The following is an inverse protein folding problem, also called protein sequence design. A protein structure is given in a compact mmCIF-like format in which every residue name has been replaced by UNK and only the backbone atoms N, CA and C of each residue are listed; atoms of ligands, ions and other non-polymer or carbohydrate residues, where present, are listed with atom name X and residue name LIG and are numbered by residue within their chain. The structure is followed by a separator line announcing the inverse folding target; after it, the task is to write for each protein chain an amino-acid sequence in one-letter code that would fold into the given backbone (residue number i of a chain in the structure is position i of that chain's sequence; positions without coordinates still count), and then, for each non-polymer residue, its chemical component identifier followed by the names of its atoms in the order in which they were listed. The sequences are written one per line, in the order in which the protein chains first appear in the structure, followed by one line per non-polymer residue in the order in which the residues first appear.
data_IF_357272284066
#
_entry.id   IF_357272284066
#
_cell.length_a   1.000
_cell.length_b   1.000
_cell.length_c   1.000
_cell.angle_alpha   90.00
_cell.angle_beta   90.00
_cell.angle_gamma   90.00
#
_symmetry.space_group_name_H-M   'P 1'
#
loop_
_entity.id
_entity.type
_entity.pdbx_description
1 polymer ?
#
# COMPACT_ATOMS: atom_id res chain seq x y z
N UNK A 1 -22.33 -3.84 -18.40
CA UNK A 1 -21.34 -3.49 -19.20
C UNK A 1 -19.56 -3.11 -17.99
N UNK A 2 -18.99 -3.61 -18.42
CA UNK A 2 -18.59 -3.17 -16.96
C UNK A 2 -17.23 -2.32 -17.63
N UNK A 3 -16.66 -1.39 -17.14
CA UNK A 3 -16.04 -0.23 -17.55
C UNK A 3 -14.52 -0.27 -16.29
N UNK A 4 -13.65 -0.21 -16.57
CA UNK A 4 -12.49 -0.51 -16.10
C UNK A 4 -12.24 1.23 -15.63
N UNK A 5 -11.34 1.66 -14.61
CA UNK A 5 -10.87 2.93 -14.79
C UNK A 5 -9.47 2.97 -13.90
N UNK A 6 -8.12 3.52 -14.43
CA UNK A 6 -7.44 3.55 -13.46
C UNK A 6 -7.46 4.75 -11.75
N UNK A 7 -6.40 3.90 -10.85
CA UNK A 7 -6.61 4.48 -9.14
C UNK A 7 -4.99 4.12 -8.72
N UNK A 8 -4.65 4.86 -8.04
CA UNK A 8 -3.48 5.01 -7.62
C UNK A 8 -3.59 3.98 -5.71
N UNK A 9 -2.62 3.09 -6.31
CA UNK A 9 -2.59 2.57 -4.89
C UNK A 9 -1.17 1.86 -4.42
N UNK A 10 -0.83 0.77 -3.78
CA UNK A 10 0.10 0.70 -3.40
C UNK A 10 0.73 -0.73 -4.42
N UNK A 11 0.33 -1.20 -5.60
CA UNK A 11 0.23 -1.59 -6.65
C UNK A 11 0.10 -0.72 -7.57
N UNK A 12 0.89 -1.24 -8.86
CA UNK A 12 0.83 -0.73 -10.40
C UNK A 12 -0.39 -1.18 -10.81
N UNK A 13 -1.28 -0.49 -11.46
CA UNK A 13 -2.68 -1.01 -12.52
C UNK A 13 -3.19 -0.85 -11.39
N UNK A 14 -3.10 -0.07 -10.52
CA UNK A 14 -4.97 -0.50 -9.60
C UNK A 14 -5.82 0.09 -10.00
N UNK A 15 -7.09 -0.43 -10.17
CA UNK A 15 -7.92 -0.29 -11.20
C UNK A 15 -9.77 -0.33 -9.92
N UNK A 16 -10.14 1.05 -10.20
CA UNK A 16 -11.70 0.69 -10.24
C UNK A 16 -12.58 0.63 -11.18
N UNK A 17 -13.89 0.23 -10.95
CA UNK A 17 -14.69 -0.30 -11.94
C UNK A 17 -15.80 0.64 -11.90
N UNK A 18 -16.38 0.78 -13.36
CA UNK A 18 -17.66 1.71 -13.48
C UNK A 18 -19.00 0.62 -14.09
N UNK A 19 -19.75 0.12 -13.22
CA UNK A 19 -20.72 -1.12 -13.14
C UNK A 19 -22.23 -0.59 -14.27
N UNK A 20 -22.18 -0.52 -15.54
CA UNK A 20 -23.77 -0.32 -16.46
C UNK A 20 -24.79 -1.10 -15.63
N UNK A 21 -25.95 -0.98 -14.68
CA UNK A 21 -26.77 -2.15 -14.83
C UNK A 21 -28.16 -0.86 -15.36
N UNK A 22 -29.28 -1.99 -15.47
CA UNK A 22 -30.79 -1.43 -16.45
C UNK A 22 -31.01 0.28 -15.42
N UNK A 23 -30.49 0.24 -13.93
CA UNK A 23 -31.14 0.30 -13.24
C UNK A 23 -30.11 2.35 -12.80
N UNK A 24 -28.83 2.14 -13.55
CA UNK A 24 -28.02 3.10 -13.30
C UNK A 24 -26.67 2.80 -13.08
N UNK A 25 -25.52 3.46 -13.13
CA UNK A 25 -24.07 3.37 -12.88
C UNK A 25 -24.27 3.54 -11.45
N UNK A 26 -23.07 1.86 -11.13
CA UNK A 26 -22.38 1.71 -10.27
C UNK A 26 -21.25 1.87 -10.15
N UNK A 27 -20.36 2.43 -9.15
CA UNK A 27 -18.69 2.80 -9.13
C UNK A 27 -18.00 1.89 -7.62
N UNK A 28 -17.00 0.69 -8.15
CA UNK A 28 -16.92 0.25 -6.67
C UNK A 28 -15.21 0.75 -7.19
N UNK A 29 -14.51 1.64 -6.32
CA UNK A 29 -13.50 2.31 -6.39
C UNK A 29 -12.07 1.11 -6.58
N UNK A 30 -12.11 0.06 -5.83
CA UNK A 30 -10.90 -0.63 -5.70
C UNK A 30 -10.44 -0.36 -4.60
N UNK A 31 -9.25 -0.92 -3.79
CA UNK A 31 -8.49 0.18 -3.37
C UNK A 31 -7.74 1.33 -3.64
N UNK A 32 -8.03 2.29 -2.95
CA UNK A 32 -7.56 3.64 -3.75
C UNK A 32 -7.21 4.92 -2.66
N UNK A 33 -6.30 5.43 -3.68
CA UNK A 33 -5.82 6.89 -2.88
C UNK A 33 -5.88 8.02 -4.31
N UNK A 34 -5.27 9.36 -3.66
CA UNK A 34 -5.07 10.39 -5.08
C UNK A 34 -3.73 11.07 -4.93
N UNK A 35 -3.03 10.30 -5.75
CA UNK A 35 -1.67 10.41 -5.60
C UNK A 35 -1.38 11.94 -7.23
N UNK A 36 -1.21 12.89 -6.57
CA UNK A 36 -0.94 13.98 -7.95
C UNK A 36 0.51 13.92 -8.32
N UNK A 37 1.24 13.21 -7.74
CA UNK A 37 2.85 13.43 -8.29
C UNK A 37 3.30 11.93 -8.11
N UNK A 38 2.83 10.68 -8.15
CA UNK A 38 3.21 9.25 -8.27
C UNK A 38 4.48 9.22 -8.82
N UNK A 39 5.36 7.96 -8.30
CA UNK A 39 6.49 7.52 -9.27
C UNK A 39 6.50 6.56 -10.14
N UNK A 40 6.84 6.65 -11.71
CA UNK A 40 6.30 5.63 -12.28
C UNK A 40 5.19 5.14 -12.73
N UNK A 41 3.92 5.75 -12.45
CA UNK A 41 2.27 5.61 -12.77
C UNK A 41 1.84 7.02 -13.42
N UNK A 42 0.95 6.63 -13.79
CA UNK A 42 -0.21 7.93 -14.22
C UNK A 42 -0.72 8.56 -13.20
N UNK A 43 -0.73 9.75 -12.92
CA UNK A 43 -1.61 10.59 -11.61
C UNK A 43 -3.01 10.35 -11.52
N UNK A 44 -3.50 10.52 -10.18
CA UNK A 44 -4.90 9.89 -10.35
C UNK A 44 -6.17 10.86 -11.70
N UNK A 45 -6.66 10.32 -12.05
CA UNK A 45 -7.54 10.92 -13.39
C UNK A 45 -8.70 11.21 -12.87
N UNK A 46 -8.83 12.66 -11.93
CA UNK A 46 -9.90 13.63 -11.48
C UNK A 46 -10.81 13.68 -12.42
N UNK A 47 -10.37 13.54 -13.90
CA UNK A 47 -11.49 14.27 -15.13
C UNK A 47 -12.44 12.93 -15.27
N UNK A 48 -11.74 11.55 -15.32
CA UNK A 48 -12.31 10.80 -15.30
C UNK A 48 -13.22 10.65 -14.68
N UNK A 49 -13.12 10.19 -13.26
CA UNK A 49 -13.53 10.05 -12.21
C UNK A 49 -15.02 10.96 -12.11
N UNK A 50 -14.13 12.42 -12.75
CA UNK A 50 -15.59 13.41 -12.71
C UNK A 50 -17.02 13.01 -13.65
N UNK A 51 -15.83 12.69 -14.70
CA UNK A 51 -17.27 12.08 -15.76
C UNK A 51 -18.13 11.07 -15.46
N UNK A 52 -17.86 10.17 -14.71
CA UNK A 52 -18.80 9.30 -13.91
C UNK A 52 -20.29 9.92 -13.42
N UNK A 53 -19.61 11.20 -12.06
CA UNK A 53 -20.55 12.31 -11.84
C UNK A 53 -21.47 12.91 -12.85
N UNK A 54 -20.85 13.11 -13.82
CA UNK A 54 -21.55 13.74 -15.23
C UNK A 54 -22.58 13.00 -15.39
N UNK A 55 -22.46 11.75 -16.05
CA UNK A 55 -23.51 10.48 -15.87
C UNK A 55 -24.32 10.23 -15.30
N UNK A 56 -24.15 10.26 -14.11
CA UNK A 56 -25.28 10.07 -12.88
C UNK A 56 -24.56 8.63 -12.15
N UNK A 57 -24.36 8.58 -10.74
CA UNK A 57 -23.90 7.72 -10.30
C UNK A 57 -25.15 6.91 -9.29
N UNK A 58 -25.55 5.66 -9.34
CA UNK A 58 -26.59 5.07 -8.44
C UNK A 58 -25.73 4.98 -7.25
N UNK A 59 -24.92 3.95 -6.75
CA UNK A 59 -23.96 3.73 -5.84
C UNK A 59 -22.49 3.87 -5.92
N UNK A 60 -22.05 4.15 -5.12
CA UNK A 60 -20.44 4.07 -4.65
C UNK A 60 -20.12 3.10 -3.74
N UNK A 61 -19.57 2.29 -4.11
CA UNK A 61 -18.84 1.47 -3.55
C UNK A 61 -17.39 1.64 -2.84
N UNK A 62 -17.07 2.40 -1.88
CA UNK A 62 -15.26 3.05 -1.66
C UNK A 62 -15.09 2.11 -0.61
N UNK A 63 -13.36 1.95 -0.65
CA UNK A 63 -13.04 1.80 0.03
C UNK A 63 -12.64 2.50 1.06
N UNK A 64 -12.64 2.25 2.81
CA UNK A 64 -13.03 3.13 4.16
C UNK A 64 -11.90 2.42 4.92
N UNK A 65 -10.54 1.85 4.17
CA UNK A 65 -9.79 1.37 5.46
C UNK A 65 -8.95 2.89 6.20
N UNK A 66 -8.56 3.51 5.61
CA UNK A 66 -8.17 4.77 6.16
C UNK A 66 -9.50 6.14 6.41
N UNK A 67 -10.47 6.08 6.56
CA UNK A 67 -11.55 6.75 7.07
C UNK A 67 -11.32 7.34 8.26
N UNK A 68 -11.10 6.63 9.68
CA UNK A 68 -10.61 7.06 10.15
C UNK A 68 -9.92 8.28 10.17
N UNK A 69 -9.19 8.75 9.41
CA UNK A 69 -7.71 9.26 9.79
C UNK A 69 -8.04 10.65 8.54
N UNK A 70 -7.33 11.93 8.97
CA UNK A 70 -7.82 13.21 8.61
C UNK A 70 -7.04 13.41 7.50
N UNK A 71 -6.90 14.69 6.79
CA UNK A 71 -6.37 14.95 5.69
C UNK A 71 -6.14 14.03 4.77
N UNK A 72 -5.37 14.43 3.51
CA UNK A 72 -4.58 13.34 2.58
C UNK A 72 -3.39 12.60 3.03
N UNK A 73 -3.19 11.40 1.80
CA UNK A 73 -2.26 10.38 1.72
C UNK A 73 -1.22 11.40 1.33
N UNK A 74 -0.46 10.95 1.45
CA UNK A 74 1.19 11.97 1.10
C UNK A 74 1.51 10.98 0.08
N UNK A 75 2.02 11.92 -1.03
CA UNK A 75 2.46 11.36 -2.50
C UNK A 75 3.84 10.13 -1.93
N UNK A 76 3.89 9.63 -3.49
CA UNK A 76 4.78 9.07 -3.42
C UNK A 76 6.31 9.94 -3.93
N UNK A 77 6.30 10.90 -4.32
CA UNK A 77 7.11 12.26 -4.77
C UNK A 77 7.41 12.47 -3.19
N UNK A 78 6.94 12.64 -2.34
CA UNK A 78 6.95 13.35 -0.70
C UNK A 78 7.75 11.61 -0.29
N UNK A 79 7.30 10.74 -0.49
CA UNK A 79 8.35 9.56 0.23
C UNK A 79 9.37 9.16 -0.60
N UNK A 80 9.88 9.93 -1.53
CA UNK A 80 11.06 9.73 -2.39
C UNK A 80 11.94 10.60 -1.41
N UNK A 81 11.64 12.02 -1.67
CA UNK A 81 12.41 13.06 -1.02
C UNK A 81 12.99 12.63 0.20
N UNK A 82 12.05 12.64 1.07
CA UNK A 82 12.25 11.50 2.51
C UNK A 82 13.35 10.37 2.11
N UNK A 83 13.27 9.59 1.20
CA UNK A 83 13.99 8.71 1.20
C UNK A 83 15.85 9.15 0.78
N UNK A 84 15.45 9.98 0.27
CA UNK A 84 16.64 10.55 -0.30
C UNK A 84 17.94 11.38 0.69
N UNK A 85 16.85 12.18 1.62
CA UNK A 85 17.60 13.22 3.28
C UNK A 85 18.40 11.40 3.89
N UNK A 86 17.80 10.37 3.67
CA UNK A 86 18.54 9.47 4.33
C UNK A 86 19.86 8.71 3.52
N UNK A 87 19.53 8.79 2.28
CA UNK A 87 20.60 8.32 1.46
C UNK A 87 21.60 9.75 1.38
N UNK A 88 21.24 10.63 1.57
CA UNK A 88 22.20 11.64 1.79
C UNK A 88 23.13 12.11 3.39
N UNK A 89 22.69 11.62 4.18
CA UNK A 89 22.74 11.84 5.72
C UNK A 89 23.73 9.99 5.88
N UNK A 90 23.13 9.14 5.48
CA UNK A 90 24.31 8.26 5.09
C UNK A 90 25.39 7.94 4.90
N UNK A 91 26.42 8.75 5.11
CA UNK A 91 28.17 8.37 3.89
C UNK A 91 28.68 7.43 4.28
N UNK A 92 28.49 6.80 5.82
CA UNK A 92 29.70 5.50 5.89
C UNK A 92 28.84 4.25 6.23
N UNK A 93 27.37 3.93 6.12
CA UNK A 93 27.33 2.89 6.62
C UNK A 93 26.06 2.24 5.81
N UNK A 94 26.03 0.84 5.89
CA UNK A 94 25.08 0.01 4.65
C UNK A 94 23.69 0.74 4.90
N UNK A 95 22.68 0.81 4.13
CA UNK A 95 21.55 0.84 4.19
C UNK A 95 20.49 -0.08 4.09
N UNK A 96 19.50 -0.71 4.88
CA UNK A 96 18.59 -1.76 5.29
C UNK A 96 17.75 -1.69 5.06
N UNK A 97 16.39 -2.04 4.32
CA UNK A 97 15.34 -1.59 3.68
C UNK A 97 14.59 -2.92 3.96
N UNK A 98 13.64 -2.65 5.00
CA UNK A 98 12.44 -3.87 5.05
C UNK A 98 11.77 -3.37 4.73
N UNK A 99 11.03 -3.77 3.53
CA UNK A 99 9.87 -3.28 2.73
C UNK A 99 8.86 -4.66 2.56
N UNK A 100 7.59 -4.61 1.60
CA UNK A 100 6.72 -5.69 1.06
C UNK A 100 7.20 -5.99 0.19
N UNK A 101 7.07 -6.90 -0.61
CA UNK A 101 7.87 -6.90 -2.17
C UNK A 101 7.00 -7.06 -2.84
N UNK A 102 5.61 -6.95 -2.60
CA UNK A 102 4.65 -6.24 -3.89
C UNK A 102 4.72 -4.48 -3.91
N UNK A 103 5.31 -3.65 -3.01
CA UNK A 103 5.51 -2.54 -3.38
C UNK A 103 6.67 -2.22 -3.95
N UNK A 104 6.27 -2.51 -5.03
CA UNK A 104 7.14 -2.06 -6.51
C UNK A 104 7.63 -0.64 -7.08
N UNK A 105 6.99 0.69 -6.17
CA UNK A 105 7.29 1.44 -6.27
C UNK A 105 8.54 2.10 -5.16
N UNK A 106 8.57 1.60 -4.22
CA UNK A 106 9.41 1.61 -3.27
C UNK A 106 10.69 1.17 -3.26
N UNK A 107 10.63 -0.01 -3.82
CA UNK A 107 12.01 -0.80 -4.47
C UNK A 107 11.91 -0.05 -5.51
N UNK A 108 11.55 0.68 -6.61
CA UNK A 108 11.96 1.35 -7.58
C UNK A 108 12.78 3.13 -6.86
N UNK A 109 12.05 3.51 -6.00
CA UNK A 109 12.78 4.62 -5.29
C UNK A 109 14.44 4.37 -4.66
N UNK A 110 14.37 3.02 -4.04
CA UNK A 110 15.54 2.35 -3.41
C UNK A 110 16.69 2.14 -4.85
N UNK A 111 16.01 1.76 -5.42
CA UNK A 111 16.49 1.59 -6.85
C UNK A 111 17.39 2.49 -7.02
N UNK A 112 16.71 3.75 -7.95
CA UNK A 112 16.41 4.98 -8.48
C UNK A 112 18.14 5.86 -7.63
N UNK A 113 17.53 6.06 -6.15
CA UNK A 113 18.18 6.67 -5.24
C UNK A 113 19.70 5.75 -5.07
N UNK A 114 19.91 4.46 -5.23
CA UNK A 114 21.21 4.02 -5.00
C UNK A 114 21.90 3.96 -6.46
N UNK A 115 21.38 4.58 -7.85
CA UNK A 115 22.15 4.87 -8.97
C UNK A 115 22.63 6.26 -8.42
N UNK A 116 21.86 6.76 -7.88
CA UNK A 116 22.41 8.36 -7.85
C UNK A 116 23.22 8.40 -6.54
N UNK A 117 23.24 7.65 -5.59
CA UNK A 117 24.62 7.98 -4.88
C UNK A 117 25.37 7.03 -5.07
N UNK A 118 25.46 5.98 -5.94
CA UNK A 118 26.70 5.03 -6.29
C UNK A 118 26.43 4.05 -5.33
N UNK A 119 25.62 3.71 -4.70
CA UNK A 119 25.81 2.46 -4.38
C UNK A 119 25.02 1.21 -4.83
N UNK A 120 25.35 -0.25 -4.70
CA UNK A 120 24.80 -1.13 -5.40
C UNK A 120 24.17 -2.11 -4.06
N UNK A 121 23.01 -2.85 -4.99
CA UNK A 121 21.65 -3.52 -4.00
C UNK A 121 22.11 -4.74 -3.68
N UNK A 122 21.69 -5.36 -2.73
CA UNK A 122 21.58 -6.59 -2.37
C UNK A 122 20.17 -7.03 -1.97
N UNK A 123 19.36 -7.68 -2.93
CA UNK A 123 17.93 -8.54 -2.64
C UNK A 123 18.16 -9.51 -2.11
N UNK A 124 17.19 -9.67 -1.07
CA UNK A 124 17.58 -10.99 -0.10
C UNK A 124 15.71 -11.10 0.13
N UNK A 125 15.42 -12.41 0.13
CA UNK A 125 13.96 -13.01 0.23
C UNK A 125 13.35 -13.56 -0.66
N UNK A 126 13.03 -14.63 -1.07
CA UNK A 126 12.66 -15.43 -2.20
C UNK A 126 11.53 -14.64 -3.02
N UNK A 127 10.25 -13.90 -2.21
CA UNK A 127 9.18 -13.22 -2.89
C UNK A 127 9.30 -12.12 -3.64
N UNK A 128 10.90 -11.36 -2.60
CA UNK A 128 11.43 -10.16 -3.19
C UNK A 128 12.06 -10.19 -4.62
N UNK A 129 13.16 -11.37 -4.32
CA UNK A 129 13.69 -12.11 -6.02
C UNK A 129 12.80 -11.48 -6.97
N UNK A 130 12.33 -12.72 -6.64
CA UNK A 130 10.95 -13.38 -7.54
C UNK A 130 9.90 -12.05 -8.09
N UNK A 131 9.70 -11.14 -7.27
CA UNK A 131 8.68 -9.60 -8.07
C UNK A 131 10.13 -8.87 -8.27
N UNK A 132 11.04 -8.58 -7.91
CA UNK A 132 12.05 -7.79 -8.44
C UNK A 132 12.38 -8.36 -10.34
N UNK A 133 12.28 -9.50 -10.51
CA UNK A 133 12.61 -9.92 -11.52
C UNK A 133 11.24 -9.87 -12.26
N UNK A 134 9.95 -10.30 -12.05
CA UNK A 134 8.70 -10.41 -12.93
C UNK A 134 8.61 -8.90 -12.89
N UNK A 135 8.88 -7.86 -12.22
CA UNK A 135 8.75 -6.18 -12.13
C UNK A 135 9.36 -5.50 -13.43
N UNK A 136 10.66 -6.25 -13.19
CA UNK A 136 11.56 -5.92 -14.32
C UNK A 136 11.16 -6.26 -15.49
N UNK A 137 10.92 -7.67 -16.02
CA UNK A 137 10.64 -7.97 -17.40
C UNK A 137 9.70 -7.33 -17.92
N UNK A 138 8.27 -7.03 -16.44
CA UNK A 138 7.17 -6.44 -17.34
C UNK A 138 7.02 -5.26 -17.39
N UNK A 139 8.18 -4.66 -17.44
CA UNK A 139 8.90 -3.38 -17.24
C UNK A 139 7.98 -2.16 -16.04
N UNK A 140 7.92 -2.43 -15.41
CA UNK A 140 7.56 -1.71 -13.69
C UNK A 140 8.30 -1.02 -13.23
N UNK A 141 10.09 -2.16 -13.02
CA UNK A 141 11.17 -1.30 -12.49
C UNK A 141 12.19 -1.05 -13.35
N UNK A 142 12.43 -0.44 -13.25
CA UNK A 142 13.77 0.52 -14.08
C UNK A 142 15.19 0.83 -13.57
N UNK A 143 16.38 -0.28 -14.02
CA UNK A 143 17.07 -0.10 -13.14
C UNK A 143 18.28 -0.08 -14.22
N UNK A 144 19.69 0.64 -14.10
CA UNK A 144 21.16 0.34 -15.00
C UNK A 144 21.51 -0.87 -14.66
N UNK A 145 21.94 -1.55 -15.88
CA UNK A 145 22.79 -3.17 -15.56
C UNK A 145 23.89 -2.52 -14.74
N UNK A 146 24.27 -3.66 -13.52
CA UNK A 146 25.31 -3.94 -12.65
C UNK A 146 25.12 -3.29 -11.17
N UNK A 147 23.09 -2.60 -10.73
CA UNK A 147 22.83 -2.28 -9.89
C UNK A 147 23.00 -2.92 -8.91
N UNK A 148 22.57 -4.76 -9.42
CA UNK A 148 22.64 -5.47 -8.56
C UNK A 148 23.97 -6.11 -8.13
N UNK A 149 24.29 -6.62 -6.78
CA UNK A 149 25.24 -7.43 -6.49
C UNK A 149 25.36 -8.80 -6.42
N UNK A 150 25.89 -9.54 -6.36
CA UNK A 150 26.27 -11.35 -6.29
C UNK A 150 26.60 -11.40 -4.69
N UNK A 151 25.99 -11.98 -4.08
CA UNK A 151 25.92 -12.20 -2.77
C UNK A 151 27.64 -12.64 -2.36
N UNK A 152 28.53 -13.58 -3.40
CA UNK A 152 30.02 -13.38 -3.65
C UNK A 152 30.65 -11.73 -3.34
N UNK A 153 30.22 -10.45 -3.87
CA UNK A 153 30.36 -9.29 -4.31
C UNK A 153 30.64 -8.92 -2.64
N UNK A 154 29.24 -8.78 -1.58
CA UNK A 154 28.88 -8.42 -0.86
C UNK A 154 29.94 -7.93 0.36
N UNK A 155 30.62 -8.90 0.43
CA UNK A 155 31.78 -8.74 1.39
C UNK A 155 32.88 -7.92 1.10
N UNK A 156 32.92 -7.84 -0.08
CA UNK A 156 34.15 -7.08 -0.35
C UNK A 156 34.13 -5.13 -1.12
N UNK A 157 32.89 -4.96 -0.89
CA UNK A 157 32.13 -3.34 -1.13
C UNK A 157 32.25 -2.93 0.31
N UNK A 158 33.02 -1.75 0.21
CA UNK A 158 32.78 -0.66 1.05
C UNK A 158 31.11 -0.53 1.82
N UNK A 159 31.03 -0.28 2.96
CA UNK A 159 29.65 -0.62 3.87
C UNK A 159 29.04 0.64 2.92
N UNK A 160 29.06 2.12 2.90
CA UNK A 160 28.45 2.99 2.39
C UNK A 160 28.62 2.95 0.39
N UNK A 161 28.93 1.77 0.44
CA UNK A 161 28.42 1.10 -1.02
C UNK A 161 27.45 0.49 -1.18
N UNK A 162 26.82 -0.13 -0.15
CA UNK A 162 25.97 -1.22 -0.07
C UNK A 162 24.36 -0.88 0.37
N UNK A 163 23.46 -1.47 -0.05
CA UNK A 163 22.01 -1.38 -0.04
C UNK A 163 21.43 -2.64 0.38
N UNK A 164 20.70 -3.11 0.72
CA UNK A 164 20.15 -4.12 1.11
C UNK A 164 18.64 -4.21 1.12
N UNK A 165 17.94 -4.85 0.39
CA UNK A 165 16.20 -4.68 0.43
C UNK A 165 16.18 -6.12 0.75
N UNK A 166 15.03 -6.16 1.49
CA UNK A 166 14.84 -7.52 2.29
C UNK A 166 13.36 -7.76 2.84
N UNK A 167 12.83 -8.59 2.76
CA UNK A 167 11.46 -9.00 3.31
C UNK A 167 11.33 -8.43 5.17
N UNK A 168 10.22 -8.86 5.95
CA UNK A 168 10.59 -9.15 7.41
C UNK A 168 9.77 -7.33 8.09
N UNK A 169 9.30 -6.94 7.47
CA UNK A 169 9.50 -5.69 7.77
C UNK A 169 7.93 -5.48 9.33
N UNK A 170 7.01 -6.65 9.12
CA UNK A 170 6.31 -7.12 10.15
C UNK A 170 7.10 -7.93 11.10
N UNK A 171 8.04 -7.92 11.20
CA UNK A 171 8.25 -8.72 12.28
C UNK A 171 8.11 -10.14 11.80
N UNK A 172 8.01 -10.83 10.76
CA UNK A 172 7.56 -12.64 10.66
C UNK A 172 9.00 -13.38 10.95
N UNK A 173 8.69 -14.66 12.01
CA UNK A 173 9.63 -15.39 12.27
C UNK A 173 11.08 -15.47 11.15
N UNK A 174 10.28 -15.58 10.08
CA UNK A 174 11.04 -16.71 9.24
C UNK A 174 11.61 -15.54 8.49
N UNK A 175 11.24 -14.22 8.58
CA UNK A 175 11.66 -13.27 7.15
C UNK A 175 12.98 -12.70 7.27
N UNK A 176 13.63 -12.42 6.46
CA UNK A 176 15.23 -11.63 6.23
C UNK A 176 15.24 -10.69 7.55
N UNK A 177 14.44 -10.28 7.52
CA UNK A 177 15.07 -8.53 8.54
C UNK A 177 14.69 -9.36 9.89
N UNK A 178 14.27 -10.34 10.60
CA UNK A 178 14.33 -11.33 11.19
C UNK A 178 15.56 -11.88 11.58
N UNK A 179 15.65 -12.34 10.85
CA UNK A 179 16.80 -13.68 10.73
C UNK A 179 18.56 -12.53 10.86
N UNK A 180 18.05 -11.36 10.11
CA UNK A 180 19.28 -10.82 10.85
C UNK A 180 19.62 -9.80 11.65
N UNK A 181 18.34 -9.56 12.25
CA UNK A 181 18.58 -8.98 13.59
C UNK A 181 18.63 -10.08 14.98
N UNK A 182 18.62 -11.18 14.54
CA UNK A 182 18.44 -12.72 15.52
C UNK A 182 20.47 -13.47 15.04
N UNK A 183 20.78 -12.23 14.62
CA UNK A 183 22.19 -13.17 13.87
C UNK A 183 22.33 -14.52 13.59
N UNK A 184 20.84 -15.02 12.64
CA UNK A 184 20.75 -16.15 12.18
C UNK A 184 21.06 -16.24 10.59
N UNK A 185 21.17 -15.15 9.75
CA UNK A 185 21.34 -14.69 8.58
C UNK A 185 22.40 -15.01 7.71
N UNK A 186 22.91 -16.28 7.10
CA UNK A 186 23.85 -17.09 6.57
C UNK A 186 25.32 -15.92 6.02
N UNK A 187 24.71 -14.81 5.81
CA UNK A 187 25.63 -13.97 5.12
C UNK A 187 25.50 -12.08 5.60
N UNK A 188 24.48 -11.59 5.88
CA UNK A 188 24.37 -10.75 6.80
C UNK A 188 24.65 -10.45 8.30
N UNK A 189 25.39 -9.81 8.71
CA UNK A 189 25.36 -9.58 10.20
C UNK A 189 25.79 -8.41 10.23
N UNK A 190 24.65 -7.52 11.14
CA UNK A 190 24.91 -6.13 11.34
C UNK A 190 25.83 -5.73 12.20
N UNK A 191 25.97 -4.43 12.08
CA UNK A 191 27.08 -3.45 12.10
C UNK A 191 26.91 -2.30 12.65
N UNK A 192 27.39 -1.47 13.97
CA UNK A 192 27.72 -0.89 14.24
C UNK A 192 27.52 0.71 13.53
N UNK A 193 26.56 1.58 12.80
CA UNK A 193 26.34 2.78 12.11
C UNK A 193 25.80 1.70 10.64
N UNK A 194 25.00 0.75 10.60
CA UNK A 194 23.79 0.31 9.84
C UNK A 194 22.72 0.95 9.95
N UNK A 195 21.89 1.07 9.13
CA UNK A 195 20.76 1.88 9.02
C UNK A 195 19.66 1.53 8.56
N UNK A 196 18.65 1.10 9.04
CA UNK A 196 17.40 0.08 8.96
C UNK A 196 16.01 1.05 8.89
N UNK A 197 15.93 1.12 7.66
CA UNK A 197 14.57 1.75 7.20
C UNK A 197 13.22 0.27 7.14
N UNK A 198 12.16 1.34 8.18
CA UNK A 198 11.01 0.20 7.92
C UNK A 198 10.25 1.34 6.83
N UNK A 199 10.06 1.08 5.98
CA UNK A 199 9.41 1.56 4.96
C UNK A 199 7.52 1.02 4.37
N UNK A 200 7.33 0.37 5.10
CA UNK A 200 6.00 -0.13 4.98
C UNK A 200 5.45 0.43 6.50
N UNK A 201 3.95 0.06 6.81
CA UNK A 201 3.13 0.77 7.61
C UNK A 201 2.93 -0.75 8.65
N UNK A 202 2.84 -0.68 9.61
CA UNK A 202 2.82 -1.61 10.52
C UNK A 202 1.22 -2.53 10.19
N UNK A 203 1.00 -3.35 10.36
CA UNK A 203 -0.19 -4.71 9.91
C UNK A 203 -0.80 -4.62 11.34
N UNK A 204 -1.88 -4.13 11.08
CA UNK A 204 -2.63 -4.35 12.90
C UNK A 204 -2.51 -5.59 12.94
N UNK A 205 -2.11 -5.52 14.59
CA UNK A 205 -1.89 -6.98 15.02
C UNK A 205 -0.07 -7.60 15.16
N UNK A 206 0.47 -7.17 14.17
CA UNK A 206 1.98 -7.10 14.38
C UNK A 206 2.90 -6.39 14.74
N UNK A 207 1.84 -4.92 15.82
CA UNK A 207 2.72 -4.36 16.74
C UNK A 207 4.10 -4.32 17.84
N UNK A 208 3.51 -5.71 18.39
CA UNK A 208 4.26 -6.40 19.34
C UNK A 208 5.78 -6.83 18.52
N UNK A 209 5.11 -7.61 17.55
CA UNK A 209 6.33 -8.12 17.05
C UNK A 209 7.59 -7.07 16.51
N UNK A 210 6.83 -6.03 15.76
CA UNK A 210 7.44 -5.06 14.75
C UNK A 210 8.34 -4.49 16.11
N UNK A 211 7.97 -3.59 17.31
CA UNK A 211 8.89 -3.69 18.33
C UNK A 211 9.98 -4.33 18.82
N UNK A 212 9.08 -5.73 18.95
CA UNK A 212 10.55 -6.82 19.49
C UNK A 212 11.54 -6.60 18.50
N UNK A 213 11.40 -6.62 17.18
CA UNK A 213 12.31 -6.41 15.87
C UNK A 213 13.17 -5.14 16.47
N UNK A 214 12.56 -3.92 16.12
CA UNK A 214 13.33 -2.67 16.77
C UNK A 214 14.56 -2.60 17.52
N UNK A 215 14.00 -3.45 19.18
CA UNK A 215 14.70 -3.53 20.12
C UNK A 215 16.00 -4.39 19.78
N UNK A 216 15.69 -6.09 18.94
CA UNK A 216 16.80 -6.74 18.52
C UNK A 216 17.67 -5.66 17.78
N UNK A 217 17.54 -5.27 17.00
CA UNK A 217 18.32 -4.13 15.75
C UNK A 217 19.68 -3.44 16.17
N UNK A 218 18.62 -2.70 17.38
CA UNK A 218 18.94 -1.44 18.29
C UNK A 218 20.25 -2.19 19.08
N UNK A 219 20.03 -3.07 19.77
CA UNK A 219 21.00 -3.96 20.07
C UNK A 219 22.03 -4.01 19.54
N UNK A 220 22.06 -4.12 18.38
CA UNK A 220 23.50 -4.53 17.55
C UNK A 220 24.09 -3.16 17.13
N UNK A 221 23.58 -1.91 17.51
CA UNK A 221 24.07 -0.38 17.32
C UNK A 221 23.48 -0.41 15.97
N UNK A 222 22.34 -0.09 15.38
CA UNK A 222 22.22 -0.10 14.10
C UNK A 222 21.35 1.19 14.05
N UNK A 223 20.89 2.37 13.84
CA UNK A 223 19.94 3.13 13.68
C UNK A 223 19.07 2.77 12.73
N UNK A 224 17.61 3.25 13.39
CA UNK A 224 16.13 2.39 12.78
C UNK A 224 15.37 4.10 12.32
N UNK A 225 14.71 3.98 11.26
CA UNK A 225 14.52 4.89 10.82
C UNK A 225 12.66 3.87 10.15
N UNK A 226 11.78 5.15 10.82
CA UNK A 226 10.47 4.19 10.90
C UNK A 226 9.43 5.41 10.44
N UNK A 227 8.34 5.10 9.83
CA UNK A 227 7.05 5.90 9.47
C UNK A 227 6.84 6.60 10.05
N UNK A 228 6.42 6.61 11.33
CA UNK A 228 5.86 7.42 12.59
C UNK A 228 6.90 8.95 13.24
N UNK A 229 7.91 8.75 12.70
CA UNK A 229 8.90 9.75 13.00
C UNK A 229 9.31 10.62 11.40
N UNK A 230 9.22 10.29 10.53
CA UNK A 230 9.58 10.54 9.02
C UNK A 230 8.67 10.09 7.79
N UNK A 231 8.09 10.86 6.42
CA UNK A 231 7.31 10.50 5.82
C UNK A 231 7.78 9.23 4.31
N UNK A 232 8.50 8.35 5.32
CA UNK A 232 9.17 7.32 4.28
C UNK A 232 7.86 6.25 3.87
N UNK A 233 6.95 6.35 4.16
CA UNK A 233 6.16 5.44 3.60
C UNK A 233 4.49 6.42 3.37
N UNK A 234 3.97 5.79 2.80
CA UNK A 234 2.70 6.23 2.14
C UNK A 234 1.73 5.00 1.85
N UNK A 235 0.70 5.27 2.32
CA UNK A 235 -0.42 3.64 2.62
C UNK A 235 -1.20 4.31 1.22
N UNK A 236 -1.86 2.92 0.77
CA UNK A 236 -2.25 2.52 -0.54
C UNK A 236 -4.11 3.39 -0.33
N UNK A 237 -4.89 3.36 0.76
CA UNK A 237 -6.30 4.40 1.24
C UNK A 237 -6.30 5.43 1.21
N UNK A 238 -7.30 5.73 0.96
CA UNK A 238 -7.70 6.90 0.67
C UNK A 238 -8.20 7.41 2.42
N UNK A 239 -7.24 8.75 2.45
CA UNK A 239 -7.62 9.36 3.83
C UNK A 239 -9.24 9.96 3.92
N UNK A 240 -9.54 11.10 4.95
CA UNK A 240 -10.82 12.10 4.83
C UNK A 240 -11.48 12.72 3.71
N UNK A 241 -10.16 13.38 3.40
CA UNK A 241 -10.66 14.64 2.16
C UNK A 241 -10.54 14.03 1.08
N UNK A 242 -9.75 13.28 0.68
CA UNK A 242 -9.73 11.93 -0.87
C UNK A 242 -11.34 11.26 -0.56
N UNK A 243 -11.77 10.58 0.10
CA UNK A 243 -13.21 10.03 0.43
C UNK A 243 -13.70 11.27 -0.15
N UNK A 244 -14.05 12.35 0.62
CA UNK A 244 -14.56 13.60 0.51
C UNK A 244 -14.50 13.68 -1.44
N UNK A 245 -13.37 14.01 -1.65
CA UNK A 245 -13.28 14.30 -3.08
C UNK A 245 -14.11 13.40 -4.09
N UNK A 246 -13.71 12.37 -3.78
CA UNK A 246 -14.65 11.10 -4.13
C UNK A 246 -15.83 10.97 -4.29
N UNK A 247 -16.76 11.68 -3.37
CA UNK A 247 -18.03 11.70 -3.50
C UNK A 247 -18.41 12.81 -3.83
N UNK A 248 -17.60 13.88 -4.18
CA UNK A 248 -18.07 14.81 -4.59
C UNK A 248 -17.99 15.28 -5.74
N UNK A 249 -16.75 14.27 -6.43
CA UNK A 249 -16.95 14.56 -8.32
C UNK A 249 -17.78 13.32 -8.55
N UNK A 250 -18.00 12.18 -7.52
CA UNK A 250 -18.74 10.89 -8.58
C UNK A 250 -20.62 11.66 -7.69
N UNK A 251 -20.78 12.19 -7.01
CA UNK A 251 -22.11 12.59 -6.48
C UNK A 251 -23.00 11.59 -6.87
N UNK A 252 -22.50 10.14 -5.71
CA UNK A 252 -23.74 9.08 -6.32
C UNK A 252 -25.19 9.54 -5.34
N UNK A 253 -26.04 8.72 -5.63
CA UNK A 253 -27.26 8.46 -5.07
C UNK A 253 -27.23 7.99 -3.93
N UNK A 254 -26.61 6.68 -3.66
CA UNK A 254 -26.12 6.01 -2.88
C UNK A 254 -24.16 5.98 -2.46
N UNK A 255 -24.44 5.99 -1.19
CA UNK A 255 -22.66 5.88 -0.47
C UNK A 255 -22.60 4.23 0.30
N UNK A 256 -22.09 3.47 0.07
CA UNK A 256 -21.96 2.20 -0.04
C UNK A 256 -20.02 1.99 0.74
N UNK A 257 -19.78 2.18 2.38
CA UNK A 257 -18.40 2.02 2.36
C UNK A 257 -18.33 0.10 2.20
N UNK A 258 -16.97 0.17 2.07
CA UNK A 258 -16.69 -1.28 1.68
C UNK A 258 -15.23 -1.31 2.42
N UNK A 259 -14.34 -2.71 2.37
CA UNK A 259 -13.10 -2.96 2.49
C UNK A 259 -12.43 -2.30 3.90
N UNK A 260 -13.40 -2.54 4.71
CA UNK A 260 -12.99 -2.43 6.31
C UNK A 260 -13.42 -2.79 7.08
N UNK A 261 -12.85 -3.07 8.92
CA UNK A 261 -13.52 -2.83 9.65
C UNK A 261 -14.70 -2.59 9.82
N UNK A 262 -15.44 -2.69 10.80
CA UNK A 262 -17.24 -1.82 11.41
C UNK A 262 -17.27 -0.77 11.41
N UNK A 263 -16.12 -0.23 12.72
CA UNK A 263 -16.23 1.13 13.05
C UNK A 263 -15.11 1.95 11.73
N UNK A 264 -14.30 1.57 10.49
CA UNK A 264 -13.75 2.28 9.65
C UNK A 264 -14.73 2.41 8.80
N UNK A 265 -16.08 1.63 8.22
CA UNK A 265 -17.13 1.56 7.63
C UNK A 265 -17.70 2.87 8.15
N UNK A 266 -18.03 2.75 9.27
CA UNK A 266 -18.43 3.75 10.26
C UNK A 266 -18.29 5.35 10.07
N UNK A 267 -17.07 5.12 10.08
CA UNK A 267 -16.31 6.72 10.15
C UNK A 267 -16.37 7.45 8.67
N UNK A 268 -16.72 6.39 7.25
CA UNK A 268 -16.95 6.53 6.27
C UNK A 268 -18.44 7.32 6.26
N UNK A 269 -19.38 6.10 6.90
CA UNK A 269 -20.63 7.22 6.63
C UNK A 269 -21.02 8.33 7.20
N UNK A 270 -20.13 8.30 8.66
CA UNK A 270 -20.10 9.83 9.23
C UNK A 270 -19.62 11.31 8.07
N UNK A 271 -18.86 10.40 7.88
CA UNK A 271 -17.70 11.34 6.69
C UNK A 271 -19.03 12.12 5.88
N UNK A 272 -19.70 10.92 5.25
CA UNK A 272 -20.47 10.81 3.86
C UNK A 272 -21.80 12.01 4.65
N UNK A 273 -22.43 11.45 5.81
CA UNK A 273 -23.15 12.80 6.28
C UNK A 273 -22.97 14.26 6.70
N UNK A 274 -21.25 13.92 6.82
CA UNK A 274 -20.64 15.70 7.21
C UNK A 274 -20.97 16.21 6.33
N UNK A 275 -20.78 15.96 5.04
CA UNK A 275 -20.94 16.45 3.51
C UNK A 275 -22.16 16.61 3.07
N UNK A 276 -23.29 16.25 3.94
CA UNK A 276 -24.77 16.57 3.08
C UNK A 276 -25.58 15.34 2.85
N UNK A 277 -24.98 13.82 2.73
CA UNK A 277 -25.66 13.00 2.22
C UNK A 277 -26.80 12.70 3.46
N UNK A 278 -27.95 12.00 2.61
CA UNK A 278 -28.87 11.83 4.20
C UNK A 278 -28.49 10.21 4.86
N UNK A 279 -29.07 10.14 5.66
CA UNK A 279 -28.84 8.71 6.52
C UNK A 279 -29.03 7.71 5.89
N UNK A 280 -30.59 7.31 5.26
CA UNK A 280 -31.10 6.96 4.21
C UNK A 280 -29.94 6.21 3.22
N UNK A 281 -29.14 7.24 2.52
CA UNK A 281 -28.81 6.92 1.32
C UNK A 281 -27.24 6.39 1.64
N UNK A 282 -26.93 5.90 2.76
CA UNK A 282 -25.43 5.77 3.21
C UNK A 282 -25.70 4.48 4.20
N UNK A 283 -25.59 3.21 3.25
CA UNK A 283 -25.34 1.88 3.67
C UNK A 283 -24.30 1.14 4.17
N UNK A 284 -24.40 1.03 5.19
CA UNK A 284 -23.22 0.66 6.40
C UNK A 284 -23.58 -0.84 6.36
N UNK A 285 -23.10 -1.95 5.55
CA UNK A 285 -23.31 -3.70 5.89
C UNK A 285 -22.55 -4.49 6.17
N UNK A 286 -23.19 -5.62 6.82
CA UNK A 286 -22.21 -6.62 7.58
C UNK A 286 -22.24 -7.50 5.78
N UNK A 287 -21.21 -8.30 6.16
CA UNK A 287 -20.30 -9.54 5.24
C UNK A 287 -22.02 -10.01 4.82
N UNK A 288 -22.06 -10.60 3.44
CA UNK A 288 -22.70 -11.48 3.47
C UNK A 288 -24.78 -10.63 3.34
N UNK A 289 -24.64 -9.71 4.04
CA UNK A 289 -25.70 -8.49 3.67
C UNK A 289 -26.17 -8.21 2.21
N UNK A 290 -27.37 -8.63 1.94
CA UNK A 290 -27.93 -8.43 0.65
C UNK A 290 -28.57 -6.68 0.20
N UNK A 291 -28.08 -5.74 -0.72
CA UNK A 291 -28.38 -4.97 -1.10
C UNK A 291 -29.09 -4.93 -2.52
N UNK A 292 -30.14 -4.30 -2.74
CA UNK A 292 -31.18 -4.26 -3.48
C UNK A 292 -31.48 -3.06 -4.36
N UNK A 293 -31.39 -3.01 -5.73
CA UNK A 293 -31.28 -1.49 -6.53
C UNK A 293 -32.28 -1.68 -7.50
N UNK A 294 -33.23 -0.71 -7.61
CA UNK A 294 -34.32 -1.35 -8.63
C UNK A 294 -34.71 0.19 -8.88
N UNK A 295 -36.18 0.36 -9.67
CA UNK A 295 -36.42 1.47 -10.21
C UNK A 295 -36.87 2.81 -8.94
N UNK A 296 -37.37 1.74 -7.87
CA UNK A 296 -37.26 3.02 -6.90
C UNK A 296 -36.03 3.36 -6.12
N UNK A 297 -35.31 2.60 -5.98
CA UNK A 297 -33.78 2.76 -5.34
C UNK A 297 -32.71 2.05 -4.93
N UNK A 298 -32.24 2.41 -4.35
CA UNK A 298 -31.59 0.98 -2.96
C UNK A 298 -31.94 0.79 -1.70
N UNK A 299 -32.34 -0.17 -1.21
CA UNK A 299 -32.18 -0.93 -0.14
C UNK A 299 -31.42 -1.93 0.69
N UNK A 300 -31.20 -1.68 1.80
CA UNK A 300 -30.23 -2.52 2.70
C UNK A 300 -31.17 -3.34 2.87
N UNK A 301 -31.13 -4.76 3.02
CA UNK A 301 -31.97 -5.68 3.10
C UNK A 301 -31.69 -6.47 4.02
N UNK A 302 -32.67 -7.47 5.22
CA UNK A 302 -32.35 -7.75 6.25
C UNK A 302 -32.08 -9.59 5.86
N UNK A 303 -31.93 -9.70 4.76
CA UNK A 303 -31.46 -10.74 3.62
C UNK A 303 -29.71 -10.65 3.57
N UNK A 304 -29.42 -12.45 4.51
CA UNK A 304 -27.85 -12.74 3.82
C UNK A 304 -27.28 -14.01 3.19
N UNK A 305 -26.44 -13.65 2.34
CA UNK A 305 -25.89 -14.91 1.92
C UNK A 305 -24.75 -15.32 2.96
N UNK A 306 -24.70 -16.72 2.99
CA UNK A 306 -23.34 -17.67 3.82
C UNK A 306 -22.16 -16.47 3.61
N UNK A 307 -21.64 -16.28 4.31
CA UNK A 307 -19.79 -15.91 4.46
C UNK A 307 -19.12 -16.64 5.05
N UNK A 308 -19.42 -18.32 5.25
CA UNK A 308 -18.50 -19.15 5.81
C UNK A 308 -16.98 -19.23 5.38
N UNK A 309 -16.50 -19.64 5.84
CA UNK A 309 -14.79 -19.99 5.27
C UNK A 309 -14.70 -20.87 4.53
N UNK A 310 -14.12 -21.38 2.92
CA UNK A 310 -14.32 -22.39 2.51
C UNK A 310 -12.48 -22.28 2.69
N UNK A 311 -12.18 -23.57 2.85
CA UNK A 311 -10.77 -23.39 2.62
C UNK A 311 -10.45 -24.08 1.75
N UNK A 312 -9.23 -23.65 1.21
CA UNK A 312 -8.44 -24.11 -0.70
C UNK A 312 -7.42 -24.37 -0.02
N UNK A 313 -6.86 -25.54 -0.20
CA UNK A 313 -5.35 -26.11 -0.30
C UNK A 313 -5.21 -25.71 -1.77
N UNK A 314 -3.63 -26.46 -1.69
CA UNK A 314 -3.47 -26.73 -3.82
C UNK A 314 -3.91 -27.65 -4.08
N UNK A 315 -4.71 -28.73 -3.84
CA UNK A 315 -4.90 -29.86 -4.05
C UNK A 315 -6.40 -29.89 -4.24
N UNK A 316 -7.16 -29.25 -3.28
CA UNK A 316 -8.88 -29.03 -3.49
C UNK A 316 -9.01 -27.81 -2.53
N UNK A 317 -10.73 -28.15 -2.38
CA UNK A 317 -11.43 -27.36 -1.58
C UNK A 317 -12.04 -27.83 -0.52
N UNK A 318 -11.72 -27.67 0.30
CA UNK A 318 -12.21 -28.32 1.70
C UNK A 318 -13.32 -27.66 2.45
#
# INVERSE_FOLDING_TARGET
VFEPFHVNHNINDSTGAAIHTPYGLMLHTGDFKFDYTPVNEPPADIEHVRSFGDRGVLALFSDSTDAPFPGNQISEQQVFDELEKIFAANTQGRLIFGTFSSLLTRIQHILTLSEKYGRRVLVQGRSMVTNVEIAHELGYLKFKQGIFMEEKEFNRLPDNKVVIICTGAQGEKNAQLMRIANSEHRLIALKKGDSIIFSSSVIPGNERTVQGLKDALIRHGAKIFHYQFMDIHAGGHAKQEELKLMMQLTRPRYVVPIHANRYMLQAHADLAMSIGYKEENVFVSDNGQVMEFDEKGGTLTDRYVSTDYVMVDGLGVG
#
